data_IF_325597745901
#
_entry.id   IF_325597745901
#
_cell.length_a   1.000
_cell.length_b   1.000
_cell.length_c   1.000
_cell.angle_alpha   90.00
_cell.angle_beta   90.00
_cell.angle_gamma   90.00
#
_symmetry.space_group_name_H-M   'P 1'
#
loop_
_entity.id
_entity.type
_entity.pdbx_description
1 polymer ?
#
# COMPACT_ATOMS: atom_id res chain seq x y z
N UNK A 1 -4.11 -4.19 2.20
CA UNK A 1 -5.50 -3.64 2.60
C UNK A 1 -6.50 -3.46 1.54
N UNK A 2 -6.44 -3.04 0.63
CA UNK A 2 -7.73 -2.85 -0.35
C UNK A 2 -8.62 -3.76 -0.57
N UNK A 3 -7.89 -4.73 -1.10
CA UNK A 3 -8.36 -5.94 -1.36
C UNK A 3 -9.29 -6.52 -0.30
N UNK A 4 -8.53 -6.79 0.77
CA UNK A 4 -9.66 -7.57 1.80
C UNK A 4 -10.75 -6.88 1.70
N UNK A 5 -10.64 -5.14 1.96
CA UNK A 5 -11.38 -4.31 2.18
C UNK A 5 -12.81 -4.57 1.14
N UNK A 6 -12.49 -4.64 -0.20
CA UNK A 6 -13.05 -5.19 -1.36
C UNK A 6 -14.03 -6.32 -0.95
N UNK A 7 -12.73 -7.35 -0.64
CA UNK A 7 -13.48 -8.58 -0.66
C UNK A 7 -14.85 -8.63 0.55
N UNK A 8 -14.29 -7.83 1.85
CA UNK A 8 -15.24 -7.63 3.37
C UNK A 8 -16.89 -6.76 2.54
N UNK A 9 -16.72 -5.59 1.49
CA UNK A 9 -17.86 -5.24 1.03
C UNK A 9 -18.68 -6.62 0.30
N UNK A 10 -17.80 -7.05 -0.31
CA UNK A 10 -18.32 -7.97 -1.58
C UNK A 10 -18.98 -9.07 -0.62
N UNK A 11 -18.64 -9.88 0.83
CA UNK A 11 -19.51 -11.02 1.62
C UNK A 11 -20.53 -10.15 2.34
N UNK A 12 -20.62 -8.76 2.73
CA UNK A 12 -21.18 -8.16 3.82
C UNK A 12 -22.34 -7.51 3.18
N UNK A 13 -22.22 -6.80 2.03
CA UNK A 13 -23.11 -6.39 1.62
C UNK A 13 -23.83 -6.87 0.27
N UNK A 14 -22.90 -6.88 -0.68
CA UNK A 14 -23.38 -7.84 -2.09
C UNK A 14 -24.19 -8.94 -2.19
N UNK A 15 -23.34 -9.95 -1.51
CA UNK A 15 -24.23 -11.52 -1.49
C UNK A 15 -25.22 -11.39 -0.47
N UNK A 16 -25.22 -10.68 0.27
CA UNK A 16 -26.22 -10.49 1.57
C UNK A 16 -27.33 -9.88 0.95
N UNK A 17 -27.24 -8.78 -0.02
CA UNK A 17 -28.42 -8.42 -1.07
C UNK A 17 -28.68 -9.38 -1.98
N UNK A 18 -27.85 -9.59 -2.79
CA UNK A 18 -28.41 -10.72 -3.76
C UNK A 18 -29.19 -11.87 -2.98
N UNK A 19 -28.40 -12.46 -1.83
CA UNK A 19 -28.91 -13.84 -1.85
C UNK A 19 -30.63 -13.07 -0.79
N UNK A 20 -30.89 -11.83 -0.29
CA UNK A 20 -32.24 -11.70 -0.25
C UNK A 20 -33.02 -11.12 -1.29
N UNK A 21 -32.54 -10.86 -2.22
CA UNK A 21 -33.15 -10.64 -3.82
C UNK A 21 -33.57 -11.87 -4.39
N UNK A 22 -32.47 -12.39 -4.46
CA UNK A 22 -32.46 -13.66 -5.32
C UNK A 22 -31.80 -15.07 -5.05
N UNK A 23 -32.04 -15.78 -3.88
CA UNK A 23 -31.69 -16.79 -3.08
C UNK A 23 -31.03 -18.19 -4.39
N UNK A 24 -29.83 -18.50 -4.35
CA UNK A 24 -28.91 -18.88 -5.25
C UNK A 24 -28.11 -18.55 -6.26
N UNK A 25 -28.32 -16.88 -6.31
CA UNK A 25 -27.43 -16.55 -7.64
C UNK A 25 -25.78 -15.39 -6.75
N UNK A 26 -26.24 -15.68 -5.32
CA UNK A 26 -25.09 -14.92 -4.60
C UNK A 26 -23.63 -15.52 -5.41
N UNK A 27 -22.32 -14.95 -5.03
CA UNK A 27 -21.30 -14.76 -5.67
C UNK A 27 -20.69 -16.22 -5.06
N UNK A 28 -20.38 -17.04 -5.30
CA UNK A 28 -19.47 -18.41 -4.99
C UNK A 28 -18.06 -17.95 -4.78
N UNK A 29 -17.18 -19.11 -3.72
CA UNK A 29 -16.43 -18.82 -2.93
C UNK A 29 -15.33 -18.81 -4.40
N UNK A 30 -15.77 -19.59 -5.34
CA UNK A 30 -14.62 -19.04 -6.64
C UNK A 30 -14.45 -17.87 -7.23
N UNK A 31 -15.78 -17.43 -7.34
CA UNK A 31 -15.89 -15.55 -7.78
C UNK A 31 -15.42 -14.59 -6.88
N UNK A 32 -15.40 -14.79 -5.88
CA UNK A 32 -14.89 -14.06 -4.95
C UNK A 32 -13.12 -13.99 -5.18
N UNK A 33 -12.91 -15.00 -4.46
CA UNK A 33 -11.58 -15.82 -4.93
C UNK A 33 -10.85 -14.87 -5.71
N UNK A 34 -11.79 -14.94 -7.40
CA UNK A 34 -10.86 -14.57 -8.70
C UNK A 34 -11.14 -13.40 -8.54
N UNK A 35 -12.05 -12.37 -8.09
CA UNK A 35 -12.00 -10.67 -7.76
C UNK A 35 -11.20 -10.53 -6.37
N UNK A 36 -10.85 -11.18 -5.36
CA UNK A 36 -9.99 -10.58 -4.75
C UNK A 36 -8.42 -10.94 -5.00
N UNK A 37 -8.26 -11.81 -5.73
CA UNK A 37 -6.46 -12.12 -6.37
C UNK A 37 -6.50 -11.42 -7.88
N UNK A 38 -7.36 -10.66 -9.09
CA UNK A 38 -7.76 -9.94 -9.24
C UNK A 38 -7.23 -8.42 -8.68
N UNK A 39 -8.21 -7.90 -7.08
CA UNK A 39 -7.43 -7.21 -6.87
C UNK A 39 -6.28 -6.85 -6.09
N UNK A 40 -5.99 -8.07 -5.77
CA UNK A 40 -4.38 -8.41 -4.94
C UNK A 40 -3.11 -8.02 -6.24
N UNK A 41 -3.34 -8.63 -7.18
CA UNK A 41 -2.37 -8.17 -8.58
C UNK A 41 -2.84 -6.41 -8.80
N UNK A 42 -4.03 -6.08 -9.29
CA UNK A 42 -4.38 -4.29 -9.79
C UNK A 42 -4.05 -3.60 -8.58
N UNK A 43 -3.47 -3.77 -6.91
CA UNK A 43 -3.35 -3.13 -6.27
C UNK A 43 -1.88 -2.86 -5.72
N UNK A 44 -1.16 -3.64 -6.57
CA UNK A 44 0.86 -3.72 -6.28
C UNK A 44 0.90 -2.79 -7.01
N UNK A 45 0.15 -2.75 -8.45
CA UNK A 45 1.51 -1.90 -9.09
C UNK A 45 1.34 -0.10 -8.80
N UNK A 46 0.39 0.57 -8.65
CA UNK A 46 -0.01 1.67 -9.26
C UNK A 46 -0.16 2.68 -7.71
N UNK A 47 -0.10 1.53 -6.45
CA UNK A 47 -0.15 2.25 -5.36
C UNK A 47 1.25 2.93 -4.41
N UNK A 48 1.12 2.78 -3.20
CA UNK A 48 2.59 3.06 -2.58
C UNK A 48 3.59 2.45 -2.62
N UNK A 49 3.82 1.25 -3.49
CA UNK A 49 4.53 0.04 -4.42
C UNK A 49 5.55 0.80 -5.04
N UNK A 50 5.37 1.76 -5.77
CA UNK A 50 6.30 2.01 -6.92
C UNK A 50 5.54 4.09 -6.96
N UNK A 51 4.79 3.87 -8.13
CA UNK A 51 4.14 5.57 -8.64
C UNK A 51 3.93 6.28 -7.09
N UNK A 52 3.24 5.88 -6.25
CA UNK A 52 3.74 7.05 -5.39
C UNK A 52 5.23 7.36 -4.84
N UNK A 53 5.91 6.81 -4.76
CA UNK A 53 7.51 7.35 -4.70
C UNK A 53 7.97 7.58 -5.89
N UNK A 54 7.67 6.75 -7.55
CA UNK A 54 8.84 7.08 -8.42
C UNK A 54 8.59 8.13 -9.03
N UNK A 55 6.92 8.97 -9.16
CA UNK A 55 6.53 9.84 -9.91
C UNK A 55 7.43 11.15 -9.23
N UNK A 56 7.28 11.20 -7.84
CA UNK A 56 8.08 12.76 -7.18
C UNK A 56 9.58 12.63 -7.49
N UNK A 57 10.40 11.69 -7.10
CA UNK A 57 11.47 10.86 -7.63
C UNK A 57 11.51 11.43 -9.22
N UNK A 58 11.01 11.04 -9.78
CA UNK A 58 12.07 11.73 -11.21
C UNK A 58 11.52 13.24 -11.42
N UNK A 59 10.75 13.98 -10.71
CA UNK A 59 10.89 15.42 -10.94
C UNK A 59 11.87 16.15 -9.89
N UNK A 60 11.97 15.09 -9.00
CA UNK A 60 12.35 15.84 -7.73
C UNK A 60 14.18 16.35 -8.05
N UNK A 61 14.72 15.85 -8.92
CA UNK A 61 16.32 16.41 -8.88
C UNK A 61 16.30 17.75 -9.27
N UNK A 62 15.01 17.83 -10.35
CA UNK A 62 15.13 19.58 -11.03
C UNK A 62 14.41 20.76 -10.33
N UNK A 63 13.34 19.94 -9.56
CA UNK A 63 12.04 21.15 -8.26
C UNK A 63 12.90 21.12 -7.51
N UNK A 64 13.91 20.79 -6.42
CA UNK A 64 14.68 21.01 -5.39
C UNK A 64 16.36 21.55 -5.96
N UNK A 65 16.39 20.87 -6.95
CA UNK A 65 18.05 22.13 -6.97
C UNK A 65 18.32 23.44 -7.01
N UNK A 66 18.85 23.47 -5.64
CA UNK A 66 18.86 24.90 -5.33
C UNK A 66 20.63 25.35 -5.29
N UNK A 67 21.30 26.62 -5.21
CA UNK A 67 22.55 27.13 -5.13
C UNK A 67 23.16 26.45 -4.33
N UNK A 68 22.38 26.34 -3.05
CA UNK A 68 23.31 25.85 -1.53
C UNK A 68 23.80 23.80 -1.95
N UNK A 69 22.61 23.17 -2.26
CA UNK A 69 22.65 21.70 -2.82
C UNK A 69 23.39 21.42 -4.48
N UNK A 70 23.83 22.43 -5.19
CA UNK A 70 24.59 22.33 -6.30
C UNK A 70 24.54 21.74 -6.98
N UNK A 71 23.08 20.62 -6.88
CA UNK A 71 22.68 19.36 -7.72
C UNK A 71 22.78 19.54 -9.09
N UNK A 72 22.41 20.83 -9.73
CA UNK A 72 22.36 20.74 -10.97
C UNK A 72 24.09 20.83 -11.88
N UNK A 73 25.04 21.29 -10.87
CA UNK A 73 26.15 20.93 -10.97
C UNK A 73 26.92 19.64 -10.68
N UNK A 74 26.33 18.98 -9.38
CA UNK A 74 26.96 17.95 -9.19
C UNK A 74 26.10 16.07 -9.39
N UNK A 75 24.71 16.91 -9.76
CA UNK A 75 24.06 15.23 -10.43
C UNK A 75 23.60 15.08 -11.62
N UNK A 76 23.06 16.48 -11.95
CA UNK A 76 22.66 16.66 -13.37
C UNK A 76 23.60 16.13 -14.48
N UNK A 77 24.87 16.39 -14.64
CA UNK A 77 25.31 15.94 -15.42
C UNK A 77 25.16 14.42 -15.45
N UNK A 78 25.01 13.42 -14.23
CA UNK A 78 25.24 12.27 -14.18
C UNK A 78 23.68 11.42 -14.03
N UNK A 79 22.75 12.53 -14.29
CA UNK A 79 21.28 11.84 -14.44
C UNK A 79 20.66 11.53 -16.09
N UNK A 80 20.85 9.95 -16.57
CA UNK A 80 20.03 11.04 -17.78
C UNK A 80 18.84 10.94 -17.81
N UNK A 81 18.36 11.82 -19.60
CA UNK A 81 17.21 11.99 -19.99
C UNK A 81 16.08 10.63 -19.95
N UNK A 82 16.48 9.53 -19.87
CA UNK A 82 15.46 8.33 -19.85
C UNK A 82 15.19 8.13 -18.06
N UNK A 83 16.41 8.47 -17.27
CA UNK A 83 15.76 7.95 -15.78
C UNK A 83 15.10 9.06 -15.18
N UNK A 84 15.14 10.25 -15.68
CA UNK A 84 14.72 11.31 -14.97
C UNK A 84 13.93 12.41 -15.73
N UNK A 85 13.18 13.47 -15.44
CA UNK A 85 12.07 14.01 -16.51
C UNK A 85 13.19 14.97 -17.02
N UNK A 86 12.93 15.72 -18.00
CA UNK A 86 13.91 16.35 -18.85
C UNK A 86 13.61 18.00 -19.04
N UNK A 87 12.31 18.36 -18.01
CA UNK A 87 12.82 20.09 -18.29
C UNK A 87 11.97 20.45 -17.22
N UNK A 88 12.80 21.62 -16.38
CA UNK A 88 12.80 21.99 -15.36
C UNK A 88 11.57 22.52 -15.15
N UNK A 89 10.60 23.18 -16.12
CA UNK A 89 9.33 23.68 -16.17
C UNK A 89 8.72 22.43 -15.50
N UNK A 90 8.86 21.40 -16.18
CA UNK A 90 7.38 20.12 -16.13
C UNK A 90 7.82 19.75 -15.04
N UNK A 91 8.41 19.53 -14.34
CA UNK A 91 9.33 18.98 -12.97
C UNK A 91 8.90 20.19 -12.32
N UNK A 92 8.50 21.44 -12.29
CA UNK A 92 7.82 22.63 -11.25
C UNK A 92 6.25 22.17 -11.50
N UNK A 93 5.74 22.48 -12.80
CA UNK A 93 4.21 22.41 -13.09
C UNK A 93 3.60 20.82 -12.44
N UNK A 94 4.61 19.71 -12.03
CA UNK A 94 4.29 18.75 -11.69
C UNK A 94 3.70 18.93 -9.87
N UNK A 95 4.91 19.39 -9.28
CA UNK A 95 4.98 19.95 -7.40
C UNK A 95 4.03 21.26 -7.12
N UNK A 96 3.80 22.09 -8.21
CA UNK A 96 3.26 23.52 -7.70
C UNK A 96 1.63 23.02 -8.19
N UNK A 97 1.48 22.33 -9.20
CA UNK A 97 0.07 21.94 -9.70
C UNK A 97 -0.61 22.84 -10.57
N UNK A 98 0.30 23.45 -11.51
CA UNK A 98 0.03 24.33 -12.45
C UNK A 98 -0.56 23.50 -13.41
N UNK A 99 -1.06 22.28 -13.30
CA UNK A 99 -1.61 21.46 -14.47
C UNK A 99 -3.21 22.20 -13.91
N UNK A 100 -3.46 22.85 -13.20
CA UNK A 100 -4.92 23.63 -12.26
C UNK A 100 -5.12 24.73 -13.38
N UNK A 101 -4.66 24.98 -14.08
CA UNK A 101 -4.59 25.60 -15.37
C UNK A 101 -4.64 24.69 -16.93
N UNK A 102 -5.35 25.12 -17.57
CA UNK A 102 -5.92 24.04 -18.62
C UNK A 102 -4.65 24.11 -19.76
N UNK A 103 -3.34 24.33 -19.11
CA UNK A 103 -1.94 23.41 -19.83
C UNK A 103 -1.92 22.04 -19.86
N UNK A 104 -1.60 21.74 -21.52
CA UNK A 104 -1.60 19.80 -21.50
C UNK A 104 -0.48 19.55 -21.15
N UNK A 105 -0.28 18.19 -20.94
CA UNK A 105 0.62 17.39 -19.67
C UNK A 105 1.85 17.30 -20.83
N UNK A 106 2.94 18.01 -20.62
CA UNK A 106 4.55 18.42 -21.36
C UNK A 106 4.47 16.65 -21.77
N UNK A 107 3.83 15.69 -21.92
CA UNK A 107 4.09 14.07 -22.67
C UNK A 107 5.94 14.01 -23.08
N UNK A 108 6.59 14.88 -23.48
CA UNK A 108 7.42 14.97 -24.06
C UNK A 108 8.83 14.68 -23.10
N UNK A 109 8.87 15.69 -21.84
CA UNK A 109 9.41 15.55 -20.52
C UNK A 109 9.46 14.27 -19.85
N UNK A 110 8.27 13.48 -20.01
CA UNK A 110 7.68 12.40 -19.69
C UNK A 110 7.63 10.91 -19.74
N UNK A 111 8.09 10.97 -21.31
CA UNK A 111 7.73 9.48 -21.58
C UNK A 111 8.63 8.32 -21.76
N UNK A 112 10.19 9.23 -21.66
CA UNK A 112 11.70 8.15 -21.65
C UNK A 112 11.50 7.82 -20.51
N UNK A 113 11.37 8.85 -18.99
CA UNK A 113 11.14 7.59 -18.03
C UNK A 113 10.21 6.94 -17.49
N UNK A 114 8.73 7.57 -17.76
CA UNK A 114 7.66 6.15 -17.88
C UNK A 114 8.17 5.17 -18.46
N UNK A 115 8.27 5.33 -20.16
CA UNK A 115 8.78 3.69 -20.57
C UNK A 115 9.86 2.86 -19.95
N UNK A 116 10.68 3.82 -19.73
CA UNK A 116 12.15 3.19 -19.14
C UNK A 116 11.59 2.02 -17.55
N UNK A 117 11.15 3.00 -16.82
CA UNK A 117 10.74 2.72 -15.55
C UNK A 117 9.30 1.68 -15.87
N UNK A 118 8.71 1.09 -16.34
CA UNK A 118 7.84 0.75 -16.81
C UNK A 118 7.79 -0.69 -17.27
N UNK A 119 9.14 -0.72 -17.58
CA UNK A 119 9.89 -1.95 -18.81
C UNK A 119 10.57 -2.62 -17.21
N UNK A 120 11.66 -1.79 -16.79
CA UNK A 120 11.82 -2.32 -15.78
C UNK A 120 10.99 -2.80 -14.42
N UNK A 121 9.68 -2.09 -14.27
CA UNK A 121 9.12 -2.71 -13.38
C UNK A 121 8.51 -4.07 -13.79
N UNK A 122 8.22 -4.02 -14.76
CA UNK A 122 7.53 -5.73 -15.36
C UNK A 122 8.66 -6.19 -15.46
N UNK A 123 9.61 -6.07 -15.70
CA UNK A 123 10.68 -7.22 -15.57
C UNK A 123 11.07 -7.53 -14.13
N UNK A 124 11.31 -6.46 -13.39
CA UNK A 124 11.28 -6.84 -12.24
C UNK A 124 10.17 -8.05 -11.07
N UNK A 125 9.01 -7.64 -12.10
CA UNK A 125 7.71 -8.09 -11.67
C UNK A 125 7.65 -9.73 -12.16
N UNK A 126 7.92 -9.90 -13.42
CA UNK A 126 8.27 -11.30 -14.25
C UNK A 126 9.45 -11.84 -13.29
N UNK A 127 10.21 -11.23 -13.22
CA UNK A 127 11.71 -11.91 -12.44
C UNK A 127 10.88 -12.67 -10.91
N UNK A 128 10.19 -11.77 -10.05
CA UNK A 128 9.85 -12.22 -8.69
C UNK A 128 8.49 -13.42 -9.04
N UNK A 129 7.74 -13.34 -10.10
CA UNK A 129 6.51 -14.09 -10.75
C UNK A 129 7.47 -15.86 -10.84
N UNK A 130 8.89 -15.67 -11.00
CA UNK A 130 9.67 -16.88 -11.82
C UNK A 130 10.52 -17.23 -10.67
N UNK A 131 10.51 -16.31 -9.73
CA UNK A 131 11.34 -17.28 -8.58
C UNK A 131 10.08 -17.99 -7.51
N UNK A 132 8.82 -16.44 -7.64
CA UNK A 132 7.58 -17.57 -6.51
C UNK A 132 7.28 -18.63 -7.64
N UNK A 133 7.48 -19.27 -8.91
CA UNK A 133 6.62 -20.35 -9.67
C UNK A 133 7.96 -21.62 -8.97
N UNK A 134 9.15 -20.75 -9.10
CA UNK A 134 10.62 -22.13 -8.36
C UNK A 134 10.35 -22.52 -7.22
N UNK A 135 9.94 -21.34 -6.58
CA UNK A 135 10.05 -21.80 -4.98
C UNK A 135 8.93 -22.28 -4.12
N UNK A 136 7.26 -22.15 -5.36
CA UNK A 136 6.04 -22.74 -4.76
C UNK A 136 6.21 -23.91 -5.11
N UNK A 137 6.93 -25.27 -6.10
CA UNK A 137 6.83 -26.15 -5.29
C UNK A 137 7.12 -26.95 -3.91
N UNK A 138 8.38 -25.93 -3.63
CA UNK A 138 9.59 -26.97 -2.67
C UNK A 138 8.55 -26.03 -1.45
N UNK A 139 8.18 -24.67 -1.13
CA UNK A 139 7.22 -24.18 0.11
C UNK A 139 6.15 -25.46 0.10
N UNK A 140 5.29 -25.29 -0.82
CA UNK A 140 3.79 -25.75 -0.72
C UNK A 140 3.99 -27.44 -0.78
N UNK A 141 4.81 -28.19 -1.44
CA UNK A 141 4.53 -29.46 -1.72
C UNK A 141 5.71 -30.56 -0.25
N UNK A 142 6.75 -29.81 -0.10
CA UNK A 142 7.79 -30.05 0.46
C UNK A 142 8.25 -29.64 2.05
N UNK A 143 8.24 -28.43 1.82
CA UNK A 143 7.94 -27.30 3.46
C UNK A 143 6.80 -27.39 3.79
N UNK A 144 5.96 -27.68 2.95
CA UNK A 144 4.16 -27.30 3.56
C UNK A 144 3.91 -25.45 4.44
N UNK A 145 4.64 -24.53 3.60
CA UNK A 145 4.81 -23.10 4.45
C UNK A 145 3.59 -23.17 4.76
N UNK A 146 2.85 -22.30 5.56
CA UNK A 146 2.22 -21.59 6.09
C UNK A 146 1.68 -20.32 5.24
N UNK A 147 0.79 -20.35 4.30
CA UNK A 147 0.57 -19.00 3.76
C UNK A 147 -0.45 -18.19 4.78
N UNK A 148 -0.32 -17.73 5.96
CA UNK A 148 -0.93 -16.67 6.85
C UNK A 148 -1.83 -15.34 6.36
N UNK A 149 -1.38 -15.15 5.34
CA UNK A 149 -2.05 -14.27 4.62
C UNK A 149 -3.16 -14.42 3.94
N UNK A 150 -3.31 -15.38 3.77
CA UNK A 150 -4.54 -15.95 2.85
C UNK A 150 -5.78 -16.63 3.33
N UNK A 151 -5.34 -16.79 4.62
CA UNK A 151 -5.89 -17.38 5.73
C UNK A 151 -7.37 -17.00 5.84
N UNK A 152 -7.55 -15.57 6.18
CA UNK A 152 -8.16 -14.86 6.28
C UNK A 152 -9.24 -14.41 5.41
N UNK A 153 -8.80 -14.03 4.23
CA UNK A 153 -9.68 -13.52 2.52
C UNK A 153 -10.12 -15.55 2.49
N UNK A 154 -9.10 -16.70 3.05
CA UNK A 154 -10.13 -17.91 2.69
C UNK A 154 -11.14 -18.22 3.62
N UNK A 155 -11.13 -17.55 4.86
CA UNK A 155 -12.12 -17.82 6.15
C UNK A 155 -13.66 -16.92 5.54
N UNK A 156 -13.27 -15.64 4.86
CA UNK A 156 -14.56 -14.89 4.08
C UNK A 156 -14.78 -15.42 3.38
N UNK A 157 -14.67 -16.11 2.53
CA UNK A 157 -15.02 -17.04 1.45
C UNK A 157 -15.85 -18.07 0.98
N UNK A 158 -15.51 -18.61 2.79
CA UNK A 158 -16.36 -19.84 2.86
C UNK A 158 -17.67 -19.89 2.88
N UNK A 159 -18.16 -20.98 2.14
CA UNK A 159 -19.71 -21.21 2.44
C UNK A 159 -20.17 -21.59 3.71
N UNK A 160 -21.32 -20.76 3.98
CA UNK A 160 -21.58 -20.86 5.52
C UNK A 160 -22.47 -21.97 5.59
N UNK A 161 -22.20 -23.17 6.94
CA UNK A 161 -22.56 -24.52 6.98
C UNK A 161 -23.69 -24.61 7.40
N UNK A 162 -24.71 -23.52 7.25
CA UNK A 162 -26.22 -23.55 7.15
C UNK A 162 -26.87 -22.61 6.02
N UNK A 163 -28.02 -22.09 5.89
CA UNK A 163 -28.48 -21.43 5.39
C UNK A 163 -28.41 -20.13 5.34
N UNK A 164 -27.31 -19.21 6.21
CA UNK A 164 -27.13 -18.18 7.10
C UNK A 164 -26.86 -16.78 5.66
N UNK A 165 -26.88 -15.81 6.32
CA UNK A 165 -26.86 -14.85 5.35
C UNK A 165 -25.55 -14.48 5.05
N UNK A 166 -24.59 -14.80 6.12
CA UNK A 166 -23.31 -14.27 6.18
C UNK A 166 -22.46 -15.44 6.66
N UNK A 167 -21.16 -15.36 5.90
CA UNK A 167 -20.06 -16.58 6.45
C UNK A 167 -20.12 -16.64 7.85
N UNK A 168 -19.51 -17.42 8.28
CA UNK A 168 -18.96 -18.10 9.86
C UNK A 168 -18.26 -16.97 10.44
N UNK A 169 -16.79 -16.59 9.62
CA UNK A 169 -15.96 -15.47 9.80
C UNK A 169 -16.37 -14.53 10.42
N UNK A 170 -17.91 -13.90 9.57
CA UNK A 170 -18.52 -12.71 10.24
C UNK A 170 -19.21 -12.85 11.31
N UNK A 171 -19.44 -13.72 11.79
CA UNK A 171 -20.59 -14.48 12.94
C UNK A 171 -19.90 -14.25 14.33
N UNK A 172 -18.66 -13.87 14.20
CA UNK A 172 -17.28 -14.51 15.14
C UNK A 172 -17.47 -13.01 16.12
N UNK A 173 -17.98 -12.86 17.26
CA UNK A 173 -17.53 -11.20 17.53
C UNK A 173 -16.22 -10.65 17.84
N UNK A 174 -15.21 -11.74 17.92
CA UNK A 174 -14.07 -11.51 17.70
C UNK A 174 -13.52 -10.73 16.58
N UNK A 175 -13.91 -11.38 15.55
CA UNK A 175 -13.11 -10.43 14.36
C UNK A 175 -14.24 -9.13 14.31
N UNK A 176 -15.09 -8.72 14.37
CA UNK A 176 -15.87 -7.43 14.99
C UNK A 176 -14.94 -6.62 15.94
N UNK A 177 -14.49 -7.18 16.85
CA UNK A 177 -13.51 -6.22 18.20
C UNK A 177 -11.99 -6.01 17.24
N UNK A 178 -11.89 -7.09 16.36
CA UNK A 178 -10.55 -6.39 15.65
C UNK A 178 -10.58 -6.00 14.39
N UNK A 179 -11.85 -6.01 13.95
CA UNK A 179 -12.22 -4.54 12.83
C UNK A 179 -12.62 -3.40 13.74
N UNK A 180 -13.01 -3.39 14.68
CA UNK A 180 -12.92 -2.18 15.10
C UNK A 180 -12.51 -1.12 15.98
N UNK A 181 -11.13 -1.79 16.52
CA UNK A 181 -9.99 -1.32 16.89
C UNK A 181 -9.59 -0.18 16.24
N UNK A 182 -8.98 -0.69 14.86
CA UNK A 182 -8.44 0.19 13.80
C UNK A 182 -9.33 1.08 13.29
N UNK A 183 -10.61 1.12 12.79
CA UNK A 183 -11.51 1.29 12.29
C UNK A 183 -11.89 2.75 13.43
N UNK A 184 -11.52 2.48 14.65
CA UNK A 184 -12.11 3.82 15.68
C UNK A 184 -11.00 4.46 15.64
N UNK A 185 -9.80 3.85 15.71
CA UNK A 185 -8.92 4.65 15.61
C UNK A 185 -8.02 5.38 14.58
N UNK A 186 -8.31 5.22 13.30
CA UNK A 186 -8.44 5.69 12.35
C UNK A 186 -9.36 6.75 12.16
N UNK A 187 -10.56 6.74 12.29
CA UNK A 187 -12.00 7.82 12.29
C UNK A 187 -11.31 9.01 13.10
N UNK A 188 -11.05 8.62 14.41
CA UNK A 188 -11.31 9.29 15.43
C UNK A 188 -9.20 10.29 15.29
N UNK A 189 -8.92 9.58 14.47
CA UNK A 189 -7.22 10.39 14.04
C UNK A 189 -7.96 11.26 12.37
N UNK A 190 -8.49 10.45 11.46
CA UNK A 190 -9.27 11.31 10.59
C UNK A 190 -9.74 12.85 11.36
N UNK A 191 -10.85 12.24 11.95
CA UNK A 191 -11.65 12.97 12.31
C UNK A 191 -10.93 14.60 13.19
N UNK A 192 -9.81 14.08 13.68
CA UNK A 192 -8.95 15.67 14.47
C UNK A 192 -7.89 15.96 13.32
N UNK A 193 -7.85 15.36 12.22
CA UNK A 193 -7.15 16.29 10.82
C UNK A 193 -8.26 17.51 10.26
N UNK A 194 -9.34 16.77 10.48
CA UNK A 194 -10.41 18.03 9.99
C UNK A 194 -11.10 18.72 10.98
N UNK A 195 -11.13 18.31 12.26
CA UNK A 195 -11.52 19.38 13.64
C UNK A 195 -10.60 18.99 14.21
N UNK A 196 -9.95 19.94 14.70
CA UNK A 196 -8.98 19.74 15.66
C UNK A 196 -9.30 19.60 17.20
N UNK A 197 -10.35 19.85 17.37
CA UNK A 197 -11.23 20.07 18.56
C UNK A 197 -11.43 18.52 19.33
N UNK A 198 -11.52 17.45 18.39
CA UNK A 198 -11.23 16.18 18.20
C UNK A 198 -10.10 15.62 19.04
N UNK A 199 -10.00 14.50 19.97
CA UNK A 199 -8.57 14.64 20.52
C UNK A 199 -7.74 13.69 19.26
N UNK A 200 -6.45 13.71 19.47
CA UNK A 200 -5.34 12.54 18.38
C UNK A 200 -5.28 11.55 19.21
N UNK A 201 -5.52 10.02 18.80
CA UNK A 201 -4.57 8.96 19.36
C UNK A 201 -3.42 8.91 18.74
N UNK A 202 -2.34 9.42 19.80
CA UNK A 202 -1.25 8.75 18.57
C UNK A 202 -0.73 7.56 18.59
N UNK A 203 -0.37 7.39 17.09
CA UNK A 203 0.10 6.48 16.30
C UNK A 203 1.96 6.55 16.33
N UNK A 204 2.30 7.38 16.13
CA UNK A 204 3.85 7.83 15.92
C UNK A 204 4.22 8.98 16.79
N UNK A 205 5.79 8.22 17.39
CA UNK A 205 6.23 8.89 18.14
C UNK A 205 7.64 9.03 17.68
N UNK A 206 7.90 10.22 17.98
CA UNK A 206 9.25 10.90 17.36
C UNK A 206 10.31 10.72 18.89
N UNK A 207 10.79 9.85 18.55
CA UNK A 207 11.82 9.22 19.81
C UNK A 207 13.34 10.21 19.42
N UNK A 208 13.64 10.85 18.71
CA UNK A 208 14.50 12.07 18.20
C UNK A 208 14.47 13.25 19.13
N UNK A 209 13.38 13.73 19.31
CA UNK A 209 12.72 14.47 19.87
C UNK A 209 13.71 15.12 20.93
N UNK A 210 14.29 14.44 22.53
CA UNK A 210 14.59 14.89 23.03
C UNK A 210 16.53 15.20 22.78
N UNK A 211 17.31 14.87 21.44
CA UNK A 211 18.43 14.90 21.01
C UNK A 211 18.05 16.65 20.50
N UNK A 212 18.63 17.61 20.96
CA UNK A 212 18.83 18.68 20.10
C UNK A 212 20.65 19.07 20.22
N UNK A 213 21.41 18.33 20.83
CA UNK A 213 22.87 18.82 20.90
C UNK A 213 23.18 18.09 19.43
N UNK A 214 24.85 18.87 19.10
CA UNK A 214 25.73 17.93 18.50
C UNK A 214 26.48 16.74 19.16
N UNK A 215 26.53 15.78 19.44
CA UNK A 215 26.53 15.43 17.75
C UNK A 215 24.79 15.03 17.69
N UNK A 216 24.65 14.78 18.52
CA UNK A 216 23.02 13.61 17.95
C UNK A 216 21.47 14.43 17.19
N UNK A 217 21.96 15.97 17.15
CA UNK A 217 20.71 16.31 16.49
C UNK A 217 20.80 15.73 14.91
N UNK A 218 21.93 15.26 14.48
CA UNK A 218 21.51 14.48 13.18
C UNK A 218 20.53 13.22 13.46
N UNK A 219 20.28 12.77 14.68
CA UNK A 219 18.93 12.11 14.22
C UNK A 219 17.93 12.26 13.90
N UNK A 220 17.41 13.82 14.05
CA UNK A 220 16.30 14.26 13.88
C UNK A 220 16.14 14.10 12.27
N UNK A 221 17.25 13.95 11.21
CA UNK A 221 16.71 14.10 9.72
C UNK A 221 17.64 12.57 9.04
N UNK A 222 18.17 12.47 9.95
CA UNK A 222 18.90 10.49 9.20
C UNK A 222 19.32 9.94 11.36
N UNK A 223 18.60 8.71 11.44
CA UNK A 223 17.55 7.72 10.92
C UNK A 223 16.55 8.61 10.89
N UNK A 224 16.03 9.49 12.06
CA UNK A 224 15.01 10.03 11.93
C UNK A 224 13.98 8.76 12.72
N UNK A 225 14.23 8.74 14.22
CA UNK A 225 13.95 7.71 15.09
C UNK A 225 13.05 7.42 15.15
N UNK A 226 11.72 7.16 14.45
CA UNK A 226 10.02 6.71 14.82
C UNK A 226 10.26 5.82 15.41
N UNK A 227 9.18 5.61 16.25
CA UNK A 227 8.27 4.47 16.50
C UNK A 227 7.24 4.93 16.05
N UNK A 228 6.68 3.97 14.97
CA UNK A 228 5.11 4.07 14.74
C UNK A 228 4.26 2.66 14.85
N UNK A 229 3.21 2.98 15.20
CA UNK A 229 2.26 1.89 15.46
C UNK A 229 1.46 1.79 14.63
N UNK A 230 1.78 0.04 13.91
CA UNK A 230 0.83 -0.16 12.75
C UNK A 230 -0.01 -1.14 12.82
N UNK A 231 -1.31 -0.89 13.64
CA UNK A 231 -2.19 -1.90 13.62
C UNK A 231 -2.66 -2.93 12.67
N UNK A 232 -2.44 -2.94 11.18
CA UNK A 232 -2.48 -3.57 10.26
C UNK A 232 -1.29 -4.64 9.95
N UNK A 233 -0.24 -4.28 10.34
CA UNK A 233 0.87 -4.58 10.43
C UNK A 233 0.89 -6.00 11.96
N UNK A 234 0.66 -5.32 12.98
CA UNK A 234 0.26 -6.27 14.30
C UNK A 234 -0.76 -7.44 14.18
N UNK A 235 -1.75 -7.13 13.42
CA UNK A 235 -2.36 -7.83 12.88
C UNK A 235 -1.91 -8.85 12.08
N UNK A 236 -0.98 -8.71 11.09
CA UNK A 236 -0.77 -9.74 10.06
C UNK A 236 0.43 -10.31 11.23
N UNK A 237 1.14 -9.73 11.45
CA UNK A 237 2.62 -10.54 12.77
C UNK A 237 1.76 -11.68 13.02
N UNK A 238 0.80 -11.29 13.93
CA UNK A 238 -0.08 -12.48 14.69
C UNK A 238 -0.40 -13.39 13.72
N UNK A 239 -0.56 -13.74 12.36
CA UNK A 239 -0.78 -14.66 11.77
C UNK A 239 0.27 -15.87 11.83
N UNK A 240 2.11 -15.22 11.89
CA UNK A 240 2.63 -15.49 11.13
C UNK A 240 3.41 -16.39 12.52
N UNK A 241 3.90 -17.95 11.47
CA UNK A 241 4.56 -18.65 12.76
C UNK A 241 5.64 -18.24 13.53
N UNK A 242 5.38 -18.54 15.08
CA UNK A 242 6.94 -17.74 15.57
C UNK A 242 8.22 -18.00 15.14
N UNK A 243 8.43 -18.81 14.34
CA UNK A 243 10.10 -19.57 13.92
C UNK A 243 10.23 -18.17 13.05
N UNK A 244 9.40 -17.75 12.59
CA UNK A 244 9.37 -16.11 11.84
C UNK A 244 9.23 -14.65 12.10
N UNK A 245 8.62 -15.14 13.23
CA UNK A 245 8.27 -13.86 14.04
C UNK A 245 9.62 -13.44 15.00
N UNK A 246 10.42 -14.24 15.33
CA UNK A 246 11.38 -14.10 16.63
C UNK A 246 12.55 -15.03 16.63
#
# INVERSE_FOLDING_TARGET
MTSVFILTLLCLIVNVIIKKVKPGKELSAKELATVWIMTVIASGIPSWGLIAFLAPLLASPLYFATPENEWDTLLRPHLPDWAIVSSKKAATDFYEGSMFANAPVPWEAWIKPILFWSAFAILCYLATLCLCSVLRRQWTEREKFTYPLVKVPVEMIQKPKSNALLPNFFKNRLVWIGIAIPVVLHTVNGLHRFFPAVPEIPTRFNLYEPFTERPWVVIRWWPAAILWIFPSVIGVSYLLPLEISF
#
